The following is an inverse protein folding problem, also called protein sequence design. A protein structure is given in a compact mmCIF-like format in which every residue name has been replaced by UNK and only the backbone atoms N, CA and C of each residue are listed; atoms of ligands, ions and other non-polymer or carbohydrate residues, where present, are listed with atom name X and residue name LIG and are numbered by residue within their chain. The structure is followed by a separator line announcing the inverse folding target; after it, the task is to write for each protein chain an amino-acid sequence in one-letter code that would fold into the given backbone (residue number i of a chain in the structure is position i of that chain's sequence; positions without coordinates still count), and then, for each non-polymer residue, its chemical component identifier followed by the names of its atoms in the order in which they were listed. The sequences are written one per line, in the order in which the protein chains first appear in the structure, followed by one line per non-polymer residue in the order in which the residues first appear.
data_IF_196505362511
#
_entry.id   IF_196505362511
#
_cell.length_a   1.000
_cell.length_b   1.000
_cell.length_c   1.000
_cell.angle_alpha   90.00
_cell.angle_beta   90.00
_cell.angle_gamma   90.00
#
_symmetry.space_group_name_H-M   'P 1'
#
loop_
_entity.id
_entity.type
_entity.pdbx_description
1 polymer ?
#
# COMPACT_ATOMS: atom_id res chain seq x y z
N UNK A 1 -23.88 -40.65 -33.95
CA UNK A 1 -23.06 -41.20 -32.05
C UNK A 1 -22.74 -40.25 -31.18
N UNK A 2 -23.58 -40.67 -30.06
CA UNK A 2 -23.62 -39.97 -28.98
C UNK A 2 -23.01 -40.58 -27.67
N UNK A 3 -21.81 -39.44 -27.04
CA UNK A 3 -21.28 -40.06 -26.30
C UNK A 3 -20.97 -38.75 -24.88
N UNK A 4 -21.98 -39.09 -23.79
CA UNK A 4 -21.83 -38.21 -22.60
C UNK A 4 -22.69 -39.02 -21.34
N UNK A 5 -22.63 -39.32 -20.37
CA UNK A 5 -21.65 -38.75 -19.17
C UNK A 5 -21.26 -40.00 -18.40
N UNK A 6 -20.51 -39.24 -17.40
CA UNK A 6 -19.83 -40.15 -16.54
C UNK A 6 -18.63 -39.60 -15.65
N UNK A 7 -18.21 -39.42 -14.08
CA UNK A 7 -19.10 -38.97 -12.64
C UNK A 7 -18.58 -38.47 -11.96
N UNK A 8 -19.53 -37.79 -10.71
CA UNK A 8 -19.15 -37.73 -9.71
C UNK A 8 -17.08 -36.62 -9.80
N UNK A 9 -17.29 -35.77 -8.84
CA UNK A 9 -18.00 -35.05 -7.56
C UNK A 9 -17.08 -35.22 -6.25
N UNK A 10 -16.22 -34.80 -5.37
CA UNK A 10 -16.25 -34.54 -4.36
C UNK A 10 -15.65 -33.62 -3.84
N UNK A 11 -16.89 -33.11 -3.19
CA UNK A 11 -16.01 -31.54 -2.23
C UNK A 11 -15.89 -32.20 -0.55
N UNK A 12 -14.67 -31.25 -0.69
CA UNK A 12 -14.40 -31.81 0.73
C UNK A 12 -14.03 -30.37 1.61
N UNK A 13 -14.93 -30.20 2.35
CA UNK A 13 -15.22 -29.41 3.41
C UNK A 13 -14.71 -29.57 4.68
N UNK A 14 -13.97 -29.56 5.25
CA UNK A 14 -13.37 -29.31 6.37
C UNK A 14 -13.79 -28.12 7.11
N UNK A 15 -14.33 -28.16 8.17
CA UNK A 15 -14.95 -27.34 8.83
C UNK A 15 -14.18 -27.62 10.38
N UNK A 16 -13.11 -26.83 10.69
CA UNK A 16 -12.86 -26.78 11.66
C UNK A 16 -13.65 -26.00 13.02
N UNK A 17 -14.30 -26.77 13.74
CA UNK A 17 -15.14 -25.78 14.70
C UNK A 17 -14.00 -26.27 16.06
N UNK A 18 -13.63 -25.12 17.07
CA UNK A 18 -12.96 -25.45 18.40
C UNK A 18 -13.34 -24.23 19.34
N UNK A 19 -14.22 -24.59 20.06
CA UNK A 19 -14.51 -23.58 21.16
C UNK A 19 -13.45 -23.08 22.09
N UNK A 20 -13.47 -21.61 22.32
CA UNK A 20 -13.56 -20.96 23.56
C UNK A 20 -13.22 -22.27 25.01
N UNK A 21 -12.08 -21.49 26.04
CA UNK A 21 -11.82 -21.76 26.74
C UNK A 21 -11.21 -20.12 27.71
N UNK A 22 -11.87 -19.80 28.07
CA UNK A 22 -11.50 -18.44 28.83
C UNK A 22 -10.93 -18.58 30.18
N UNK A 23 -9.51 -19.17 30.48
CA UNK A 23 -9.15 -19.06 32.00
C UNK A 23 -8.51 -17.42 32.20
N UNK A 24 -9.04 -16.54 33.06
CA UNK A 24 -9.29 -15.66 33.69
C UNK A 24 -8.54 -15.37 34.95
N UNK A 25 -7.28 -14.81 35.06
CA UNK A 25 -6.62 -15.05 36.84
C UNK A 25 -7.22 -13.38 37.30
N UNK A 26 -8.12 -13.57 37.73
CA UNK A 26 -8.73 -12.65 38.47
C UNK A 26 -8.18 -13.21 40.24
N UNK A 27 -7.50 -12.29 40.45
CA UNK A 27 -6.60 -12.16 42.06
C UNK A 27 -7.04 -11.07 43.23
N UNK A 28 -8.12 -11.39 43.47
CA UNK A 28 -8.88 -10.30 44.43
C UNK A 28 -8.47 -10.69 45.67
N UNK A 29 -7.37 -9.85 46.38
CA UNK A 29 -7.40 -9.90 48.00
C UNK A 29 -7.06 -8.66 48.22
N UNK A 30 -8.83 -7.80 48.55
CA UNK A 30 -8.30 -6.74 49.48
C UNK A 30 -7.98 -6.48 50.89
N UNK A 31 -7.44 -5.66 51.58
CA UNK A 31 -7.38 -5.39 52.79
C UNK A 31 -7.11 -4.36 53.06
N UNK A 32 -8.46 -3.39 53.73
CA UNK A 32 -8.27 -2.14 54.21
C UNK A 32 -7.98 -2.12 55.65
N UNK A 33 -7.38 -0.85 55.85
CA UNK A 33 -6.97 -0.34 57.13
C UNK A 33 -7.29 1.15 57.31
N UNK A 34 -8.00 1.86 57.63
CA UNK A 34 -8.15 3.05 58.01
C UNK A 34 -7.38 3.39 58.91
N UNK A 35 -6.65 5.09 58.35
CA UNK A 35 -7.02 6.12 59.54
C UNK A 35 -5.92 7.15 59.54
N UNK A 36 -6.70 8.05 60.04
CA UNK A 36 -5.68 9.43 59.77
C UNK A 36 -5.08 10.10 61.19
N UNK A 37 -4.22 11.43 60.38
CA UNK A 37 -4.20 12.49 61.50
C UNK A 37 -3.02 13.54 60.74
N UNK A 38 -3.32 14.39 60.18
CA UNK A 38 -3.59 15.72 60.88
C UNK A 38 -1.95 16.42 61.10
N UNK A 39 -1.55 18.09 60.73
CA UNK A 39 -0.89 18.59 60.60
C UNK A 39 -0.59 19.38 59.24
N UNK A 40 -0.65 20.68 58.63
CA UNK A 40 -0.12 21.59 58.88
C UNK A 40 1.29 21.49 58.83
N UNK A 41 1.75 22.80 58.26
CA UNK A 41 1.41 24.67 57.88
C UNK A 41 1.97 24.32 56.66
N UNK A 42 1.10 25.75 55.94
CA UNK A 42 1.48 27.02 55.58
C UNK A 42 2.84 27.12 55.02
N UNK A 43 3.21 27.88 54.05
CA UNK A 43 2.47 28.88 53.45
C UNK A 43 3.23 28.48 51.86
N UNK A 44 2.56 29.00 50.63
CA UNK A 44 1.99 30.78 50.16
C UNK A 44 1.17 30.68 49.30
N UNK A 45 0.33 31.76 49.12
CA UNK A 45 0.41 32.22 48.13
C UNK A 45 -0.80 33.67 48.55
N UNK A 46 -0.09 34.69 47.33
CA UNK A 46 -0.95 34.91 46.17
C UNK A 46 -0.92 35.54 44.89
N UNK A 47 -1.89 35.18 43.42
CA UNK A 47 -2.08 36.12 42.82
C UNK A 47 -0.87 37.35 42.27
N UNK A 48 -1.34 36.94 40.90
CA UNK A 48 -1.82 37.81 39.88
C UNK A 48 -2.69 37.33 38.59
N UNK A 49 -3.10 37.78 37.87
CA UNK A 49 -4.57 37.62 37.27
C UNK A 49 -4.98 38.32 36.42
N UNK A 50 -5.46 38.30 35.26
CA UNK A 50 -5.93 39.00 33.99
C UNK A 50 -4.82 39.98 33.58
N UNK A 51 -4.81 40.03 32.15
CA UNK A 51 -5.62 40.15 31.35
C UNK A 51 -5.04 39.98 29.96
N UNK A 52 -5.77 39.33 28.48
CA UNK A 52 -6.64 39.93 27.82
C UNK A 52 -5.96 40.90 26.82
N UNK A 53 -5.68 39.98 25.43
CA UNK A 53 -5.87 41.45 24.26
C UNK A 53 -6.21 40.15 23.29
N UNK A 54 -6.92 40.32 22.09
CA UNK A 54 -7.19 39.58 20.82
C UNK A 54 -6.96 41.04 19.98
N UNK A 55 -6.09 40.39 18.86
CA UNK A 55 -5.70 41.47 17.59
C UNK A 55 -6.20 40.58 16.63
N UNK A 56 -7.47 41.39 16.33
CA UNK A 56 -7.77 41.59 14.41
C UNK A 56 -8.97 42.66 14.36
N UNK A 57 -9.30 43.62 13.01
CA UNK A 57 -8.84 43.72 11.87
C UNK A 57 -8.12 44.87 11.25
N UNK A 58 -8.81 45.34 10.07
CA UNK A 58 -8.82 46.34 9.38
C UNK A 58 -7.62 46.79 9.38
N UNK A 59 -7.29 47.97 7.60
CA UNK A 59 -8.21 47.55 6.57
C UNK A 59 -7.71 47.83 5.31
N UNK A 60 -8.56 48.46 3.98
CA UNK A 60 -8.21 48.87 2.98
C UNK A 60 -6.71 48.17 1.94
N UNK A 61 -7.04 47.94 0.41
CA UNK A 61 -8.25 48.91 -0.30
C UNK A 61 -7.89 48.10 -1.64
N UNK A 62 -8.81 47.86 -2.49
CA UNK A 62 -9.68 48.24 -3.92
C UNK A 62 -8.14 47.95 -5.13
N UNK A 63 -8.59 46.84 -5.76
CA UNK A 63 -8.92 47.27 -7.03
C UNK A 63 -8.78 45.70 -7.83
N UNK A 64 -10.34 45.70 -8.72
CA UNK A 64 -9.70 44.82 -9.70
C UNK A 64 -9.91 45.74 -10.89
N UNK A 65 -9.50 44.98 -12.33
CA UNK A 65 -9.68 45.47 -13.85
C UNK A 65 -10.19 43.99 -14.57
N UNK A 66 -11.01 44.44 -14.95
CA UNK A 66 -11.96 43.24 -16.10
C UNK A 66 -10.61 42.66 -17.20
N UNK A 67 -11.10 41.82 -18.21
CA UNK A 67 -10.90 40.93 -18.83
C UNK A 67 -9.82 41.65 -20.26
N UNK A 68 -9.11 40.71 -20.76
CA UNK A 68 -8.53 40.49 -22.41
C UNK A 68 -8.91 39.41 -22.64
N UNK A 69 -9.33 39.11 -23.51
CA UNK A 69 -9.48 37.90 -24.81
C UNK A 69 -9.06 38.63 -25.63
N UNK A 70 -7.71 38.13 -26.73
CA UNK A 70 -8.45 38.48 -27.82
C UNK A 70 -8.27 36.97 -28.98
N UNK A 71 -9.73 36.24 -29.58
CA UNK A 71 -9.82 35.90 -30.28
C UNK A 71 -8.97 35.95 -31.56
N UNK A 72 -9.06 34.72 -32.87
CA UNK A 72 -8.82 33.32 -33.08
C UNK A 72 -8.20 33.21 -33.78
N UNK A 73 -7.82 31.65 -34.58
CA UNK A 73 -7.48 31.17 -34.99
C UNK A 73 -5.87 30.52 -35.36
N UNK A 74 -4.89 29.53 -35.68
CA UNK A 74 -5.44 28.68 -37.24
C UNK A 74 -5.59 27.23 -36.63
N UNK A 75 -6.54 26.33 -37.58
CA UNK A 75 -6.36 25.16 -37.06
C UNK A 75 -4.57 24.79 -37.56
N UNK A 76 -4.42 23.22 -36.96
CA UNK A 76 -2.84 22.33 -37.55
C UNK A 76 -3.37 21.24 -36.87
N UNK A 77 -3.53 20.16 -38.22
CA UNK A 77 -4.17 18.56 -38.18
C UNK A 77 -3.12 17.75 -37.13
N UNK A 78 -4.42 16.99 -36.90
CA UNK A 78 -3.29 15.55 -36.42
C UNK A 78 -2.68 14.91 -36.96
N UNK A 79 -1.09 14.92 -36.85
CA UNK A 79 -0.22 14.09 -37.07
C UNK A 79 -0.62 12.50 -36.39
N UNK A 80 -0.82 11.80 -36.89
CA UNK A 80 -0.82 10.45 -36.44
C UNK A 80 0.71 9.61 -36.54
N UNK A 81 1.29 8.95 -35.24
CA UNK A 81 1.97 8.46 -35.40
C UNK A 81 2.67 7.31 -36.32
N UNK A 82 3.14 7.02 -37.10
CA UNK A 82 3.28 6.31 -38.21
C UNK A 82 3.44 4.55 -37.77
N UNK A 83 2.50 4.35 -37.72
CA UNK A 83 2.51 2.43 -37.47
C UNK A 83 4.07 1.80 -38.18
N UNK A 84 5.29 2.15 -37.34
CA UNK A 84 6.38 1.33 -38.26
C UNK A 84 6.11 -0.36 -37.84
N UNK A 85 6.11 -0.80 -38.68
CA UNK A 85 5.97 -2.14 -39.18
C UNK A 85 6.70 -3.25 -37.98
N UNK A 86 5.66 -4.22 -37.72
CA UNK A 86 6.37 -5.42 -36.70
C UNK A 86 7.38 -6.27 -37.69
N UNK A 87 8.35 -6.11 -37.72
CA UNK A 87 9.40 -7.59 -38.55
C UNK A 87 8.88 -8.52 -37.89
N UNK A 88 8.49 -9.64 -38.39
CA UNK A 88 8.02 -10.41 -38.18
C UNK A 88 9.66 -11.29 -38.22
N UNK A 89 10.51 -11.82 -37.03
CA UNK A 89 11.23 -13.03 -37.43
C UNK A 89 11.26 -14.11 -36.88
N UNK A 90 11.67 -15.32 -37.65
CA UNK A 90 11.06 -16.74 -37.15
C UNK A 90 11.46 -17.45 -36.22
N UNK A 91 10.48 -18.48 -35.68
CA UNK A 91 10.93 -19.13 -34.37
C UNK A 91 12.41 -19.87 -34.47
N UNK A 92 13.05 -20.12 -33.22
CA UNK A 92 14.17 -20.96 -32.95
C UNK A 92 14.30 -21.20 -31.59
N UNK A 93 13.49 -22.03 -31.18
CA UNK A 93 13.65 -22.76 -29.87
C UNK A 93 12.80 -22.25 -28.75
N UNK A 94 12.42 -23.05 -27.53
CA UNK A 94 12.09 -22.28 -26.57
C UNK A 94 12.48 -21.20 -26.02
N UNK A 95 12.48 -19.82 -25.74
CA UNK A 95 13.28 -18.54 -25.23
C UNK A 95 13.52 -18.98 -23.59
N UNK A 96 14.75 -19.07 -23.68
CA UNK A 96 14.85 -18.58 -22.20
C UNK A 96 14.60 -17.33 -22.13
N UNK A 97 13.19 -17.04 -21.02
CA UNK A 97 12.50 -15.97 -20.53
C UNK A 97 13.55 -14.78 -20.56
N UNK A 98 12.98 -13.92 -21.67
CA UNK A 98 13.45 -12.70 -21.19
C UNK A 98 13.10 -11.79 -20.47
N UNK A 99 14.15 -11.48 -19.75
CA UNK A 99 13.73 -10.72 -18.24
C UNK A 99 13.59 -8.86 -18.16
N UNK A 100 12.65 -8.21 -18.34
CA UNK A 100 12.77 -7.12 -18.81
C UNK A 100 11.96 -6.30 -17.61
N UNK A 101 12.65 -4.72 -17.41
CA UNK A 101 11.96 -3.53 -16.43
C UNK A 101 11.05 -3.31 -17.41
N UNK A 102 9.46 -2.79 -16.62
CA UNK A 102 8.83 -2.60 -17.19
C UNK A 102 7.98 -0.87 -17.02
N UNK A 103 7.84 -0.42 -17.48
CA UNK A 103 7.40 1.11 -17.15
C UNK A 103 5.40 0.56 -16.01
N UNK A 104 5.88 1.22 -15.26
CA UNK A 104 5.05 1.58 -14.13
C UNK A 104 3.97 2.08 -14.62
N UNK A 105 3.13 1.50 -15.00
CA UNK A 105 1.42 2.54 -15.24
C UNK A 105 0.71 2.41 -14.14
N UNK A 106 -0.29 3.53 -13.57
CA UNK A 106 -1.38 4.14 -12.89
C UNK A 106 -1.96 2.59 -12.49
N UNK A 107 -2.44 1.96 -13.37
CA UNK A 107 -3.18 0.79 -13.44
C UNK A 107 -2.60 -0.73 -13.05
N UNK A 108 -1.40 -0.89 -13.09
CA UNK A 108 -0.37 -1.76 -12.12
C UNK A 108 -0.22 -1.31 -11.10
N UNK A 109 -0.34 -0.12 -10.58
CA UNK A 109 0.06 0.52 -9.50
C UNK A 109 -0.89 0.67 -8.34
N UNK A 110 -2.29 0.89 -8.74
CA UNK A 110 -3.35 1.02 -8.12
C UNK A 110 -3.71 -0.77 -7.98
N UNK A 111 -3.98 -1.65 -8.87
CA UNK A 111 -4.19 -2.91 -9.06
C UNK A 111 -3.20 -3.42 -7.60
N UNK A 112 -1.84 -3.21 -8.21
CA UNK A 112 -0.86 -4.37 -7.07
C UNK A 112 -1.40 -3.80 -5.60
N UNK A 113 -1.38 -2.37 -5.54
CA UNK A 113 -2.32 -1.48 -3.97
C UNK A 113 -3.40 -2.50 -4.04
N UNK A 114 -4.14 -2.79 -4.06
CA UNK A 114 -5.74 -3.18 -3.70
C UNK A 114 -5.63 -4.87 -3.63
N UNK A 115 -4.59 -5.44 -4.54
CA UNK A 115 -4.14 -6.95 -4.53
C UNK A 115 -3.39 -6.93 -2.93
N UNK A 116 -2.54 -5.76 -2.14
CA UNK A 116 -2.47 -5.98 -0.76
C UNK A 116 -3.31 -5.59 0.49
N UNK A 117 -4.30 -4.86 0.10
CA UNK A 117 -4.85 -4.46 0.55
C UNK A 117 -6.25 -5.37 1.15
N UNK A 118 -6.66 -5.75 0.09
CA UNK A 118 -7.15 -7.12 0.34
C UNK A 118 -6.64 -8.50 0.98
N UNK A 119 -4.73 -8.30 0.95
CA UNK A 119 -4.28 -9.37 1.64
C UNK A 119 -4.04 -9.45 3.03
N UNK A 120 -3.75 -8.34 3.46
CA UNK A 120 -3.16 -7.10 4.96
C UNK A 120 -4.40 -7.03 5.57
N UNK A 121 -5.69 -6.67 4.43
CA UNK A 121 -6.65 -5.76 5.25
C UNK A 121 -6.23 -4.35 5.81
N UNK A 122 -5.01 -3.78 5.75
CA UNK A 122 -4.85 -2.39 5.37
C UNK A 122 -5.91 -1.54 4.54
N UNK A 123 -6.32 -0.24 4.61
CA UNK A 123 -6.99 0.52 3.49
C UNK A 123 -6.64 1.59 3.14
N UNK A 124 -5.77 2.54 4.41
CA UNK A 124 -5.27 3.91 3.51
C UNK A 124 -4.01 3.81 3.50
N UNK A 125 -3.69 3.63 2.45
CA UNK A 125 -2.64 3.69 2.09
C UNK A 125 -1.56 3.58 0.59
N UNK A 126 -0.30 3.65 -0.08
CA UNK A 126 -0.26 3.72 -1.37
C UNK A 126 1.50 3.78 -1.45
N UNK A 127 1.33 2.84 -2.45
CA UNK A 127 3.48 2.19 -2.08
C UNK A 127 4.41 3.76 -2.42
N UNK A 128 5.17 3.57 -1.67
CA UNK A 128 5.71 4.90 -1.52
C UNK A 128 6.78 5.01 -2.51
N UNK A 129 6.99 6.73 -2.99
CA UNK A 129 7.47 6.97 -3.94
C UNK A 129 9.15 6.73 -4.11
N UNK A 130 9.43 5.82 -5.70
CA UNK A 130 10.73 5.52 -5.72
C UNK A 130 11.09 3.74 -5.39
N UNK A 131 9.99 3.47 -4.38
CA UNK A 131 10.15 1.93 -4.01
C UNK A 131 9.48 0.77 -5.30
N UNK A 132 8.43 1.25 -6.02
CA UNK A 132 7.86 0.43 -6.64
C UNK A 132 8.60 -0.25 -8.03
N UNK A 133 9.03 -1.62 -7.58
CA UNK A 133 9.31 -2.07 -9.08
C UNK A 133 8.58 -2.71 -10.01
N UNK A 134 8.63 -2.94 -11.40
CA UNK A 134 8.01 -3.79 -12.32
C UNK A 134 8.35 -4.27 -12.92
N UNK A 135 8.13 -5.31 -14.13
CA UNK A 135 8.96 -6.17 -15.37
C UNK A 135 7.95 -7.71 -15.56
N UNK A 136 8.97 -8.24 -16.56
CA UNK A 136 8.48 -9.40 -16.60
C UNK A 136 9.58 -10.32 -17.50
N UNK A 137 9.58 -11.45 -17.15
CA UNK A 137 9.82 -12.88 -17.73
C UNK A 137 8.96 -13.51 -18.43
N UNK A 138 9.10 -13.99 -19.58
CA UNK A 138 7.98 -14.48 -20.58
C UNK A 138 6.72 -13.84 -20.56
N UNK A 139 5.76 -14.66 -19.96
CA UNK A 139 4.49 -14.44 -19.18
C UNK A 139 4.31 -14.25 -18.04
N UNK A 140 5.22 -14.32 -17.69
CA UNK A 140 4.73 -13.70 -15.54
C UNK A 140 5.10 -12.35 -15.56
N UNK A 141 4.73 -11.58 -14.95
CA UNK A 141 4.79 -10.12 -14.40
C UNK A 141 4.88 -10.27 -12.90
N UNK A 142 6.34 -9.03 -12.56
CA UNK A 142 6.22 -9.32 -11.27
C UNK A 142 6.88 -7.95 -10.66
N UNK A 143 6.43 -7.61 -9.46
CA UNK A 143 6.26 -6.56 -8.76
C UNK A 143 7.19 -6.77 -7.29
N UNK A 144 7.57 -5.53 -7.03
CA UNK A 144 7.72 -5.28 -5.59
C UNK A 144 7.37 -4.03 -5.14
N UNK A 145 6.97 -3.82 -3.59
CA UNK A 145 6.56 -2.39 -3.25
C UNK A 145 6.62 -2.33 -1.99
N UNK A 146 7.57 -1.21 -1.43
CA UNK A 146 7.17 -0.54 -0.11
C UNK A 146 6.04 0.27 -0.06
N UNK A 147 5.62 -0.03 1.15
CA UNK A 147 3.79 0.99 1.13
C UNK A 147 3.54 1.74 2.22
N UNK A 148 3.29 2.81 2.51
CA UNK A 148 3.35 4.29 3.79
C UNK A 148 1.63 4.45 3.59
N UNK A 149 1.43 5.41 4.20
CA UNK A 149 0.19 5.64 5.26
C UNK A 149 -0.17 6.45 4.15
N UNK A 150 -1.50 6.51 3.82
CA UNK A 150 -2.16 7.65 3.55
C UNK A 150 -2.64 8.86 4.24
N UNK A 151 -2.88 10.08 3.89
CA UNK A 151 -3.88 10.69 4.53
C UNK A 151 -5.11 10.25 4.83
N UNK A 152 -5.70 10.21 5.54
CA UNK A 152 -6.77 9.52 6.64
C UNK A 152 -6.83 8.07 7.42
N UNK A 153 -5.73 7.49 7.47
CA UNK A 153 -5.25 6.18 7.83
C UNK A 153 -5.51 6.47 9.27
N UNK A 154 -5.67 4.99 9.65
CA UNK A 154 -6.84 4.80 10.99
C UNK A 154 -5.47 4.61 12.12
N UNK A 155 -5.34 4.39 13.23
CA UNK A 155 -4.59 3.84 14.15
C UNK A 155 -3.81 2.65 13.67
N UNK A 156 -5.33 1.87 13.14
CA UNK A 156 -5.08 0.18 13.14
C UNK A 156 -4.26 0.09 11.58
N UNK A 157 -4.61 0.77 10.64
CA UNK A 157 -3.72 1.22 9.44
C UNK A 157 -2.29 1.69 9.83
N UNK A 158 -1.95 2.43 10.82
CA UNK A 158 -0.81 2.70 10.94
C UNK A 158 0.19 1.72 11.84
N UNK A 159 -0.11 1.42 12.86
CA UNK A 159 0.19 0.06 13.66
C UNK A 159 0.82 -1.21 12.70
N UNK A 160 0.10 -1.47 11.59
CA UNK A 160 0.06 -2.48 10.91
C UNK A 160 1.38 -2.29 9.86
N UNK A 161 1.16 -0.54 9.26
CA UNK A 161 2.52 -0.50 8.42
C UNK A 161 3.80 -0.04 9.20
N UNK A 162 4.39 0.00 10.46
CA UNK A 162 4.76 0.22 10.77
C UNK A 162 5.79 -1.34 10.53
N UNK A 163 5.62 -2.51 10.89
CA UNK A 163 6.51 -4.07 10.19
C UNK A 163 6.33 -4.14 9.07
N UNK A 164 5.03 -4.10 8.13
CA UNK A 164 4.15 -4.40 7.21
C UNK A 164 4.59 -3.10 5.88
N UNK A 165 4.82 -1.96 6.13
CA UNK A 165 5.38 -1.13 5.53
C UNK A 165 6.58 -0.47 5.31
N UNK A 166 7.64 -1.22 6.25
CA UNK A 166 9.19 -0.95 6.11
C UNK A 166 9.45 -1.81 5.34
N UNK A 167 9.19 -3.27 5.13
CA UNK A 167 9.76 -4.09 3.78
C UNK A 167 9.07 -4.24 2.84
N UNK A 168 10.17 -4.61 1.90
CA UNK A 168 9.49 -4.96 0.39
C UNK A 168 8.04 -6.04 0.25
N UNK A 169 7.21 -5.68 -0.29
CA UNK A 169 6.02 -6.74 -0.46
C UNK A 169 5.70 -6.88 -1.88
N UNK A 170 5.83 -8.29 -2.05
CA UNK A 170 5.89 -9.01 -3.80
C UNK A 170 4.94 -9.61 -4.17
N UNK A 171 4.86 -9.40 -5.02
CA UNK A 171 3.52 -9.87 -6.14
C UNK A 171 3.85 -10.70 -7.12
N UNK A 172 3.02 -11.05 -7.87
CA UNK A 172 2.92 -12.03 -9.47
C UNK A 172 1.84 -12.36 -9.49
N UNK A 173 2.15 -11.71 -11.14
CA UNK A 173 0.90 -12.28 -12.03
C UNK A 173 1.25 -12.95 -12.92
N UNK A 174 -0.20 -13.64 -13.24
CA UNK A 174 -0.27 -15.01 -14.12
C UNK A 174 -1.53 -14.59 -14.89
N UNK A 175 -1.48 -15.21 -16.07
CA UNK A 175 -2.67 -14.83 -16.88
C UNK A 175 -3.55 -15.86 -16.76
N UNK A 176 -4.92 -15.19 -16.81
CA UNK A 176 -6.23 -16.36 -16.55
C UNK A 176 -6.00 -16.04 -15.35
N UNK A 177 -5.26 -15.79 -13.83
CA UNK A 177 -5.83 -15.77 -12.53
C UNK A 177 -5.40 -13.89 -11.85
N UNK A 178 -4.36 -13.45 -12.73
CA UNK A 178 -4.69 -11.69 -12.37
C UNK A 178 -3.06 -11.69 -11.35
N UNK A 179 -3.28 -11.20 -10.41
CA UNK A 179 -2.10 -10.10 -9.48
C UNK A 179 -2.78 -11.12 -8.11
N UNK A 180 -0.94 -11.47 -7.43
CA UNK A 180 -1.38 -12.12 -5.91
C UNK A 180 -0.40 -11.40 -5.87
N UNK A 181 -0.75 -10.92 -4.35
CA UNK A 181 1.03 -11.02 -2.97
C UNK A 181 1.14 -12.30 -2.42
N UNK A 182 2.28 -12.76 -2.88
CA UNK A 182 3.13 -14.12 -3.25
C UNK A 182 3.75 -14.18 -1.04
N UNK A 183 4.64 -12.88 -1.01
CA UNK A 183 5.13 -12.98 0.29
C UNK A 183 5.57 -11.38 0.60
N UNK A 184 6.56 -11.39 2.06
CA UNK A 184 7.42 -9.88 1.98
C UNK A 184 8.56 -10.19 2.70
N UNK A 185 9.19 -9.39 2.39
CA UNK A 185 10.73 -9.58 2.76
C UNK A 185 10.83 -9.38 4.26
N UNK A 186 11.81 -10.58 5.07
CA UNK A 186 12.27 -10.00 6.14
C UNK A 186 12.45 -8.54 6.93
N UNK A 187 12.48 -8.55 7.89
CA UNK A 187 12.61 -7.28 8.68
C UNK A 187 13.84 -7.90 9.56
N UNK A 188 15.22 -7.32 10.04
CA UNK A 188 15.21 -5.91 9.00
C UNK A 188 15.34 -5.97 7.51
N UNK A 189 14.96 -5.80 6.62
CA UNK A 189 14.85 -5.20 5.36
C UNK A 189 16.17 -6.04 4.50
N UNK A 190 15.92 -6.90 3.53
CA UNK A 190 16.67 -7.33 3.02
C UNK A 190 16.77 -6.62 1.75
N UNK A 191 16.12 -6.38 1.19
CA UNK A 191 15.95 -5.81 -0.27
C UNK A 191 15.71 -6.74 -1.04
N UNK A 192 15.77 -8.20 -0.67
CA UNK A 192 16.66 -9.04 -1.94
C UNK A 192 15.37 -9.33 -2.76
N UNK A 193 15.01 -8.90 -3.91
CA UNK A 193 14.03 -9.15 -4.61
C UNK A 193 13.73 -11.02 -5.35
N UNK A 194 15.28 -11.37 -5.45
CA UNK A 194 14.99 -13.12 -5.89
C UNK A 194 14.53 -13.94 -4.62
N UNK A 195 14.23 -13.45 -3.91
CA UNK A 195 13.08 -14.59 -2.88
C UNK A 195 12.08 -14.49 -4.00
N UNK A 196 11.18 -13.62 -4.96
CA UNK A 196 10.23 -13.49 -5.97
C UNK A 196 10.54 -13.69 -7.33
N UNK A 197 11.15 -12.93 -8.05
CA UNK A 197 11.79 -11.88 -9.08
C UNK A 197 13.17 -13.28 -9.71
N UNK A 198 12.55 -13.54 -10.45
CA UNK A 198 13.91 -14.60 -11.49
C UNK A 198 15.28 -13.68 -11.28
N UNK A 199 16.43 -13.92 -11.12
CA UNK A 199 17.20 -13.41 -10.98
C UNK A 199 18.18 -12.48 -11.83
N UNK A 200 17.60 -12.92 -12.85
CA UNK A 200 17.79 -11.66 -13.93
C UNK A 200 17.51 -10.54 -13.67
N UNK A 201 15.93 -10.51 -13.22
CA UNK A 201 14.77 -9.41 -13.28
C UNK A 201 15.16 -9.21 -12.39
N UNK A 202 15.64 -9.56 -10.63
CA UNK A 202 16.09 -8.82 -9.50
C UNK A 202 17.80 -7.74 -9.70
N UNK A 203 18.19 -8.29 -10.64
CA UNK A 203 19.33 -7.83 -11.14
C UNK A 203 19.19 -6.88 -11.92
N UNK A 204 18.24 -6.51 -12.78
CA UNK A 204 17.66 -5.48 -13.43
C UNK A 204 17.35 -3.98 -12.13
N UNK A 205 16.26 -4.58 -11.10
CA UNK A 205 15.76 -4.28 -10.52
C UNK A 205 17.05 -3.19 -9.00
N UNK A 206 18.28 -4.00 -8.96
CA UNK A 206 19.06 -3.84 -8.19
C UNK A 206 19.05 -3.53 -7.18
N UNK A 207 17.76 -4.26 -6.64
CA UNK A 207 17.40 -4.66 -4.95
C UNK A 207 17.75 -5.84 -4.75
N UNK A 208 18.70 -5.50 -3.59
CA UNK A 208 19.97 -6.91 -3.06
C UNK A 208 20.57 -6.07 -2.15
#
# INVERSE_FOLDING_TARGET
MTYLPRSAAALAVLAVAGCIALAGCAGDAASTATSSDAGRDEASQPSRRVDESATAPADAATASPKPSEPKPSKSSTPQAPASSASASVSAAGPPSAECRNLAVSAQVKSTVTRTWETAKRISHMQPEPGSFYYGGCGTAQYAAARFQATPGATGTDLVALQDEGSVLQFFRYQPGTGWKFVTSDSFPPTNNCAIVAPPALAELWHCR
#
